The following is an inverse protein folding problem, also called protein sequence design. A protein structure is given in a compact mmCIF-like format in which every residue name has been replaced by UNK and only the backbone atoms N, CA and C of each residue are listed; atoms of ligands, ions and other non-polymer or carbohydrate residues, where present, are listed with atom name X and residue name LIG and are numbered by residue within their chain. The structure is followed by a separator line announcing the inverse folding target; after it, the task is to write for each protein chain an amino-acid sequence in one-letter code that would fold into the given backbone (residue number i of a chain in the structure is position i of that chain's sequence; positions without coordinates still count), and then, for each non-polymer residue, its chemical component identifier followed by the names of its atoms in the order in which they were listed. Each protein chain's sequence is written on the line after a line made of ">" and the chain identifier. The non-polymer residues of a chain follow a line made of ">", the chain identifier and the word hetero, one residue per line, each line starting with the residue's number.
data_IF_427274282867
#
_entry.id   IF_427274282867
#
_cell.length_a   1.000
_cell.length_b   1.000
_cell.length_c   1.000
_cell.angle_alpha   90.00
_cell.angle_beta   90.00
_cell.angle_gamma   90.00
#
_symmetry.space_group_name_H-M   'P 1'
#
loop_
_entity.id
_entity.type
_entity.pdbx_description
1 polymer ?
#
# COMPACT_ATOMS: atom_id res chain seq x y z
N UNK A 1 6.07 7.66 -14.69
CA UNK A 1 6.17 5.72 -14.99
C UNK A 1 5.45 5.15 -16.28
N UNK A 2 5.91 5.04 -17.16
CA UNK A 2 4.80 3.95 -18.16
C UNK A 2 4.79 2.79 -17.60
N UNK A 3 3.68 2.25 -17.64
CA UNK A 3 3.68 0.75 -17.04
C UNK A 3 2.96 -0.39 -17.88
N UNK A 4 3.66 -1.27 -18.59
CA UNK A 4 3.34 -2.31 -19.12
C UNK A 4 3.13 -3.85 -18.98
N UNK A 5 2.51 -4.12 -18.21
CA UNK A 5 2.67 -5.36 -16.79
C UNK A 5 2.36 -6.13 -17.52
N UNK A 6 3.18 -7.94 -18.00
CA UNK A 6 3.08 -8.90 -18.26
C UNK A 6 2.81 -9.81 -17.77
N UNK A 7 3.30 -10.23 -16.28
CA UNK A 7 3.24 -11.15 -15.34
C UNK A 7 2.63 -10.43 -14.01
N UNK A 8 1.69 -11.79 -13.31
CA UNK A 8 1.18 -11.00 -12.29
C UNK A 8 1.84 -10.22 -11.16
N UNK A 9 2.85 -10.57 -11.10
CA UNK A 9 3.85 -9.45 -10.28
C UNK A 9 3.76 -8.00 -10.37
N UNK A 10 3.95 -8.16 -12.11
CA UNK A 10 3.91 -6.60 -12.33
C UNK A 10 2.70 -6.28 -12.67
N UNK A 11 1.50 -6.61 -12.59
CA UNK A 11 0.07 -6.36 -12.37
C UNK A 11 -0.32 -5.77 -10.85
N UNK A 12 0.67 -6.19 -9.63
CA UNK A 12 0.47 -5.69 -8.78
C UNK A 12 1.16 -4.24 -8.32
N UNK A 13 2.89 -4.16 -9.31
CA UNK A 13 3.69 -3.38 -8.85
C UNK A 13 2.60 -2.00 -9.77
N UNK A 14 2.33 -2.21 -11.03
CA UNK A 14 1.31 -1.37 -11.60
C UNK A 14 0.03 -0.78 -11.18
N UNK A 15 -0.54 -1.57 -10.48
CA UNK A 15 -1.39 -0.78 -9.05
C UNK A 15 -1.05 0.05 -8.39
N UNK A 16 0.41 -0.36 -7.79
CA UNK A 16 0.37 0.53 -6.70
C UNK A 16 1.68 2.07 -7.61
N UNK A 17 1.79 1.69 -8.66
CA UNK A 17 2.18 2.82 -9.66
C UNK A 17 1.03 3.88 -10.06
N UNK A 18 -0.32 3.16 -10.60
CA UNK A 18 -1.24 3.77 -10.95
C UNK A 18 -2.00 4.31 -10.20
N UNK A 19 -2.66 3.46 -9.34
CA UNK A 19 -3.95 4.08 -8.97
C UNK A 19 -3.61 4.40 -7.33
N UNK A 20 -2.80 4.16 -6.58
CA UNK A 20 -2.16 4.52 -5.17
C UNK A 20 -1.53 5.71 -5.33
N UNK A 21 -0.30 5.75 -6.01
CA UNK A 21 0.70 6.29 -5.98
C UNK A 21 0.16 7.38 -7.33
N UNK A 22 -0.23 7.42 -8.30
CA UNK A 22 -0.65 7.78 -9.73
C UNK A 22 -0.04 8.70 -10.22
N UNK A 23 1.40 8.13 -10.03
CA UNK A 23 2.56 7.89 -10.54
C UNK A 23 2.75 7.80 -12.44
N UNK A 24 1.96 7.16 -12.62
CA UNK A 24 2.33 6.15 -13.68
C UNK A 24 1.10 6.03 -14.70
N UNK A 25 1.22 5.47 -15.98
CA UNK A 25 0.00 5.01 -16.51
C UNK A 25 0.20 4.12 -17.12
N UNK A 26 -1.04 3.47 -16.84
CA UNK A 26 -0.81 1.82 -17.96
C UNK A 26 -1.09 2.08 -19.46
N UNK A 27 -0.24 1.27 -20.46
CA UNK A 27 -0.80 1.13 -21.74
C UNK A 27 -0.58 0.09 -22.17
N UNK A 28 -1.10 -0.79 -22.84
CA UNK A 28 -1.23 -2.56 -23.37
C UNK A 28 -1.93 -3.13 -22.94
N UNK A 29 -1.41 -3.66 -21.53
CA UNK A 29 -1.50 -5.07 -21.02
C UNK A 29 -3.36 -4.77 -20.04
N UNK A 30 -4.08 -5.59 -20.26
CA UNK A 30 -5.54 -5.32 -20.04
C UNK A 30 -5.63 -6.42 -18.37
N UNK A 31 -4.30 -8.18 -18.95
CA UNK A 31 -4.95 -9.09 -18.23
C UNK A 31 -3.72 -9.81 -17.89
N UNK A 32 -3.19 -10.80 -16.78
CA UNK A 32 -2.18 -11.35 -16.83
C UNK A 32 -1.92 -12.21 -17.81
N UNK A 33 -0.42 -12.54 -18.56
CA UNK A 33 -0.36 -12.95 -18.99
C UNK A 33 0.37 -15.17 -18.88
N UNK A 34 -0.15 -15.77 -19.21
CA UNK A 34 0.72 -16.85 -19.30
C UNK A 34 2.23 -17.22 -20.48
N UNK A 35 3.15 -17.84 -19.88
CA UNK A 35 4.16 -18.79 -20.63
C UNK A 35 3.91 -18.72 -22.25
N UNK A 36 3.95 -18.01 -23.42
CA UNK A 36 3.90 -18.89 -24.70
C UNK A 36 2.94 -17.82 -25.50
N UNK A 37 2.29 -16.38 -24.31
CA UNK A 37 0.76 -16.05 -25.40
C UNK A 37 1.27 -14.59 -25.02
N UNK A 38 2.31 -14.14 -25.57
CA UNK A 38 2.99 -12.44 -25.56
C UNK A 38 2.64 -12.35 -26.66
N UNK A 39 2.11 -12.84 -27.77
CA UNK A 39 2.07 -11.98 -28.52
C UNK A 39 0.57 -11.51 -29.13
N UNK A 40 -0.22 -11.72 -28.11
CA UNK A 40 -1.31 -11.61 -28.43
C UNK A 40 -1.96 -10.26 -28.51
N UNK A 41 -2.56 -9.05 -29.61
CA UNK A 41 -3.44 -7.97 -29.85
C UNK A 41 -3.50 -7.35 -28.64
N UNK A 42 -4.36 -8.13 -27.18
CA UNK A 42 -4.38 -7.36 -26.06
C UNK A 42 -2.98 -7.06 -25.11
N UNK A 43 -2.24 -7.57 -25.63
CA UNK A 43 -0.46 -7.32 -25.10
C UNK A 43 -0.34 -6.04 -25.65
N UNK A 44 -0.60 -5.64 -26.92
CA UNK A 44 0.40 -4.48 -27.84
C UNK A 44 0.46 -3.31 -27.10
N UNK A 45 1.27 -2.51 -26.86
CA UNK A 45 0.86 -1.32 -27.20
C UNK A 45 1.50 -0.39 -28.53
N UNK A 46 0.12 0.38 -28.30
CA UNK A 46 -0.28 1.00 -29.07
C UNK A 46 0.14 2.28 -29.64
N UNK A 47 0.90 2.96 -30.35
CA UNK A 47 1.28 4.39 -30.26
C UNK A 47 0.36 5.29 -30.21
N UNK A 48 -0.58 5.42 -30.36
CA UNK A 48 -1.55 6.05 -29.85
C UNK A 48 -1.44 6.25 -28.28
N UNK A 49 -1.32 5.14 -27.75
CA UNK A 49 -1.61 4.98 -26.16
C UNK A 49 -0.61 5.80 -25.28
N UNK A 50 0.39 5.64 -25.71
CA UNK A 50 2.15 6.41 -25.83
C UNK A 50 1.74 7.54 -25.80
N UNK A 51 0.98 8.35 -26.77
CA UNK A 51 1.25 9.49 -26.90
C UNK A 51 0.22 10.48 -25.60
N UNK A 52 -0.87 9.35 -25.23
CA UNK A 52 -2.07 9.97 -24.46
C UNK A 52 -1.23 9.63 -23.03
N UNK A 53 -0.31 8.63 -22.73
CA UNK A 53 0.59 8.27 -21.28
C UNK A 53 1.38 9.33 -20.65
N UNK A 54 2.31 9.99 -22.43
CA UNK A 54 2.82 11.07 -21.90
C UNK A 54 2.66 11.96 -21.95
N UNK A 55 0.69 12.69 -22.25
CA UNK A 55 0.18 14.00 -22.07
C UNK A 55 -0.29 13.77 -20.53
N UNK A 56 -0.51 12.61 -19.93
CA UNK A 56 -1.51 12.08 -18.68
C UNK A 56 0.37 12.65 -17.85
N UNK A 57 1.27 11.59 -17.98
CA UNK A 57 2.39 11.82 -17.28
C UNK A 57 2.83 13.61 -17.08
N UNK A 58 2.21 14.31 -18.26
CA UNK A 58 2.38 15.62 -17.89
C UNK A 58 1.62 16.82 -17.00
N UNK A 59 0.72 15.98 -16.38
CA UNK A 59 -0.07 16.55 -15.26
C UNK A 59 0.42 16.52 -14.22
N UNK A 60 0.21 17.32 -13.06
CA UNK A 60 1.14 17.04 -11.87
C UNK A 60 1.10 15.80 -10.99
N UNK A 61 2.52 15.59 -11.05
CA UNK A 61 3.35 13.97 -10.11
C UNK A 61 2.46 13.98 -8.64
N UNK A 62 2.20 12.90 -8.31
CA UNK A 62 2.50 12.60 -6.63
C UNK A 62 3.38 13.30 -5.74
N UNK A 63 4.46 13.61 -6.01
CA UNK A 63 5.40 13.84 -5.36
C UNK A 63 5.28 15.57 -5.51
N UNK A 64 4.47 16.18 -6.14
CA UNK A 64 4.25 17.53 -6.40
C UNK A 64 2.94 17.84 -5.59
N UNK A 65 1.69 16.63 -5.55
CA UNK A 65 0.66 16.84 -4.90
C UNK A 65 0.97 16.73 -3.10
N UNK A 66 2.18 16.46 -2.80
CA UNK A 66 2.74 15.97 -1.55
C UNK A 66 3.48 16.85 -0.96
N UNK A 67 4.01 17.72 -1.89
CA UNK A 67 4.81 18.81 -1.06
C UNK A 67 4.76 19.36 -0.17
N UNK A 68 5.72 19.84 0.72
CA UNK A 68 5.24 20.10 2.13
C UNK A 68 4.46 19.42 3.51
N UNK A 69 4.10 17.84 2.67
CA UNK A 69 3.23 17.23 4.06
C UNK A 69 3.46 15.93 3.69
N UNK A 70 4.70 15.28 2.98
CA UNK A 70 5.02 13.99 2.33
C UNK A 70 6.26 13.79 1.72
N UNK A 71 6.53 12.21 2.29
CA UNK A 71 8.15 12.10 1.57
C UNK A 71 8.13 10.68 1.44
N UNK A 72 8.76 10.62 0.05
CA UNK A 72 9.15 9.14 -0.11
C UNK A 72 10.03 8.79 -0.49
N UNK A 73 10.65 7.78 0.00
CA UNK A 73 11.86 7.54 0.41
C UNK A 73 11.57 5.92 -0.44
N UNK A 74 12.92 5.98 -1.73
CA UNK A 74 12.87 5.21 -2.66
C UNK A 74 14.09 3.83 -1.96
N UNK A 75 13.67 2.49 -1.63
CA UNK A 75 15.07 1.79 -1.59
C UNK A 75 14.32 1.85 0.37
N UNK A 76 16.06 1.71 0.45
CA UNK A 76 16.22 1.19 2.01
C UNK A 76 16.02 2.61 2.68
N UNK A 77 15.22 2.64 4.32
CA UNK A 77 15.04 3.48 4.68
C UNK A 77 15.18 3.53 6.31
N UNK A 78 15.65 4.13 7.20
CA UNK A 78 16.59 3.98 8.69
C UNK A 78 15.31 3.88 8.95
N UNK A 79 14.26 2.76 9.32
CA UNK A 79 13.14 2.86 10.05
C UNK A 79 13.18 3.16 11.47
N UNK A 80 13.77 1.90 12.44
CA UNK A 80 14.19 2.71 13.47
C UNK A 80 14.30 3.95 13.99
N UNK A 81 15.02 4.68 13.30
CA UNK A 81 15.12 5.96 13.62
C UNK A 81 14.31 6.88 13.31
N UNK A 82 13.57 6.71 12.36
CA UNK A 82 11.97 7.15 11.87
C UNK A 82 11.10 6.98 12.99
N UNK A 83 10.74 5.54 13.50
CA UNK A 83 9.56 4.94 14.25
C UNK A 83 10.29 6.02 15.44
N UNK A 84 11.49 5.84 16.04
CA UNK A 84 11.81 6.59 17.30
C UNK A 84 11.46 8.06 17.48
N UNK A 85 11.10 8.76 16.20
CA UNK A 85 11.34 10.33 16.29
C UNK A 85 9.80 10.50 16.48
N UNK A 86 9.32 11.36 17.51
CA UNK A 86 8.74 11.82 18.39
C UNK A 86 7.54 12.65 17.51
N UNK A 87 7.98 12.94 16.32
CA UNK A 87 7.10 13.56 15.30
C UNK A 87 6.44 12.31 13.99
N UNK A 88 6.30 11.01 14.94
CA UNK A 88 5.58 10.11 14.52
C UNK A 88 4.67 9.67 15.31
N UNK A 89 3.06 9.85 14.28
CA UNK A 89 2.55 9.00 15.35
C UNK A 89 1.73 8.10 15.33
N UNK A 90 1.80 7.59 13.99
CA UNK A 90 1.58 6.33 13.46
C UNK A 90 2.23 5.45 12.54
N UNK A 91 2.26 4.33 12.76
CA UNK A 91 3.05 2.70 11.72
C UNK A 91 2.14 2.37 11.06
N UNK A 92 1.93 2.00 9.66
CA UNK A 92 1.55 1.26 8.88
C UNK A 92 2.60 0.43 8.34
N UNK A 93 1.83 -1.40 9.01
CA UNK A 93 2.52 -2.28 8.89
C UNK A 93 1.61 -3.35 8.57
N UNK A 94 2.34 -4.00 7.78
CA UNK A 94 1.98 -5.41 7.15
C UNK A 94 1.88 -6.93 8.28
N UNK A 95 1.72 -6.45 9.54
CA UNK A 95 1.76 -7.17 10.67
C UNK A 95 3.42 -8.51 11.05
N UNK A 96 4.32 -8.15 10.17
CA UNK A 96 5.44 -8.89 10.26
C UNK A 96 5.94 -8.45 11.63
N UNK A 97 6.53 -9.97 12.26
CA UNK A 97 6.71 -9.98 13.85
C UNK A 97 7.87 -8.85 14.21
N UNK A 98 9.05 -8.58 13.29
CA UNK A 98 9.70 -7.89 13.79
C UNK A 98 9.21 -6.44 13.58
N UNK A 99 8.35 -5.83 12.54
CA UNK A 99 7.72 -4.70 12.25
C UNK A 99 6.81 -4.27 14.07
N UNK A 100 6.39 -5.47 13.88
CA UNK A 100 5.50 -5.20 15.28
C UNK A 100 6.25 -5.01 16.75
N UNK A 101 7.19 -5.80 16.69
CA UNK A 101 8.27 -5.45 18.00
C UNK A 101 8.74 -3.74 17.89
N UNK A 102 9.39 -3.61 16.60
CA UNK A 102 9.64 -1.94 16.36
C UNK A 102 8.66 -0.92 16.44
N UNK A 103 7.14 -1.34 16.16
CA UNK A 103 6.48 -0.11 16.72
C UNK A 103 5.90 -0.63 18.22
N UNK A 104 6.04 -1.75 18.96
CA UNK A 104 5.90 -1.73 19.84
C UNK A 104 6.87 -0.89 20.87
N UNK A 105 8.26 -1.32 20.50
CA UNK A 105 9.18 -0.53 21.38
C UNK A 105 9.31 1.25 21.07
N UNK A 106 8.79 1.20 19.73
CA UNK A 106 9.00 2.59 19.90
C UNK A 106 7.90 3.68 20.19
N UNK A 107 6.26 2.55 21.12
CA UNK A 107 5.00 3.18 21.20
C UNK A 107 4.20 3.88 20.37
N UNK A 108 4.74 3.55 19.15
CA UNK A 108 3.76 4.13 17.97
C UNK A 108 2.11 3.36 17.85
N UNK A 109 1.49 3.96 17.40
CA UNK A 109 -0.15 3.34 17.02
C UNK A 109 0.25 3.09 15.87
N UNK A 110 -0.20 1.24 15.61
CA UNK A 110 -0.04 0.28 14.44
C UNK A 110 -1.25 1.14 13.45
N UNK A 111 -1.63 0.97 12.20
CA UNK A 111 -2.46 0.55 11.57
C UNK A 111 -1.67 -0.85 10.89
N UNK A 112 -3.11 -1.94 11.12
CA UNK A 112 -2.67 -3.02 10.27
C UNK A 112 -3.10 -3.54 8.61
N UNK A 113 -1.85 -4.16 8.43
CA UNK A 113 -2.75 -4.16 6.99
C UNK A 113 -1.90 -5.81 6.54
N UNK A 114 -2.23 -6.71 6.97
CA UNK A 114 -1.80 -7.85 6.90
C UNK A 114 -1.79 -8.61 5.86
N UNK A 115 -0.69 -9.37 4.95
CA UNK A 115 -1.12 -9.77 3.34
C UNK A 115 -0.98 -11.52 3.89
N UNK A 116 -0.51 -11.80 4.51
CA UNK A 116 -0.25 -13.55 4.54
C UNK A 116 0.06 -14.54 6.21
N UNK A 117 0.23 -15.22 5.88
CA UNK A 117 -0.09 -16.32 7.02
C UNK A 117 0.22 -16.06 8.07
N UNK A 118 1.41 -15.98 9.11
CA UNK A 118 0.76 -15.66 10.48
C UNK A 118 0.32 -14.19 10.96
N UNK A 119 0.64 -13.15 9.62
CA UNK A 119 0.65 -11.83 9.85
C UNK A 119 -1.32 -11.37 10.62
N UNK A 120 -1.73 -12.38 10.05
CA UNK A 120 -3.57 -12.42 10.94
C UNK A 120 -3.84 -12.61 12.02
N UNK A 121 -3.06 -13.35 12.79
CA UNK A 121 -2.69 -13.56 13.65
C UNK A 121 -1.99 -12.40 14.86
N UNK A 122 -1.15 -11.68 14.35
CA UNK A 122 -0.34 -10.56 14.72
C UNK A 122 -1.27 -9.69 14.82
N UNK A 123 -2.15 -9.65 13.61
CA UNK A 123 -2.97 -8.35 13.87
C UNK A 123 -3.88 -8.53 14.48
N UNK A 124 -4.54 -9.73 15.17
CA UNK A 124 -5.48 -9.66 16.20
C UNK A 124 -4.77 -9.38 17.57
N UNK A 125 -4.11 -10.42 17.82
CA UNK A 125 -2.83 -9.47 18.56
C UNK A 125 -2.84 -7.96 19.08
N UNK A 126 -2.30 -7.52 18.09
CA UNK A 126 -1.83 -5.78 18.28
C UNK A 126 -3.54 -5.12 18.48
N UNK A 127 -4.49 -5.53 17.90
CA UNK A 127 -5.73 -4.71 17.68
C UNK A 127 -6.68 -5.02 18.78
N UNK A 128 -6.74 -6.47 18.91
CA UNK A 128 -7.68 -7.18 20.10
C UNK A 128 -7.09 -7.26 21.70
N UNK A 129 -5.44 -7.70 22.00
CA UNK A 129 -4.92 -7.91 23.14
C UNK A 129 -4.17 -6.73 23.31
N UNK A 130 -3.58 -6.19 22.52
CA UNK A 130 -2.17 -5.36 22.97
C UNK A 130 -3.40 -4.04 22.98
N UNK A 131 -4.17 -3.65 21.95
CA UNK A 131 -5.24 -2.53 21.55
C UNK A 131 -4.06 -1.11 21.69
N UNK A 132 -3.65 -1.64 20.88
CA UNK A 132 -2.62 -0.23 20.03
C UNK A 132 -2.23 -0.18 18.46
N UNK A 133 -3.90 -0.66 17.75
CA UNK A 133 -3.78 -0.46 16.43
C UNK A 133 -5.10 -0.43 16.07
N UNK A 134 -5.45 -0.17 14.47
CA UNK A 134 -6.62 0.08 14.22
C UNK A 134 -6.28 -0.99 13.01
N UNK A 135 -7.31 -1.76 12.60
CA UNK A 135 -6.92 -2.63 11.53
C UNK A 135 -7.71 -2.18 10.12
N UNK A 136 -6.98 -2.08 9.57
CA UNK A 136 -7.31 -1.80 7.65
C UNK A 136 -8.19 -2.85 6.97
N UNK A 137 -9.58 -3.15 7.03
CA UNK A 137 -10.33 -4.45 7.14
C UNK A 137 -9.82 -5.36 5.76
N UNK A 138 -8.94 -5.81 5.97
CA UNK A 138 -8.99 -7.50 4.92
C UNK A 138 -9.38 -8.33 5.14
N UNK A 139 -10.71 -8.84 4.55
CA UNK A 139 -11.29 -9.88 4.82
C UNK A 139 -10.85 -11.62 4.23
N UNK A 140 -10.17 -11.07 3.37
CA UNK A 140 -9.53 -12.71 2.87
C UNK A 140 -7.91 -12.73 2.22
N UNK A 141 -6.86 -12.88 3.28
CA UNK A 141 -5.89 -12.80 2.46
C UNK A 141 -5.53 -13.18 1.57
N UNK A 142 -4.09 -13.30 1.27
CA UNK A 142 -3.54 -13.72 -0.32
C UNK A 142 -3.25 -15.07 0.05
N UNK A 143 -3.41 -16.40 -0.85
CA UNK A 143 -2.82 -17.51 -0.30
C UNK A 143 -1.27 -17.57 -1.06
N UNK A 144 -0.50 -17.49 -0.46
CA UNK A 144 0.90 -18.26 -1.21
C UNK A 144 0.50 -19.03 -2.66
N UNK A 145 0.90 -18.25 -3.58
CA UNK A 145 1.29 -18.52 -4.84
C UNK A 145 -0.31 -18.25 -5.47
N UNK A 146 -1.14 -17.40 -4.70
CA UNK A 146 -2.86 -16.99 -5.49
C UNK A 146 -1.95 -16.16 -6.64
N UNK A 147 -2.51 -15.95 -7.52
CA UNK A 147 -2.24 -15.23 -8.75
C UNK A 147 -3.33 -14.39 -9.06
N UNK A 148 -4.16 -14.12 -8.07
CA UNK A 148 -5.10 -13.58 -8.27
C UNK A 148 -5.84 -12.97 -6.88
N UNK A 149 -5.63 -11.64 -6.39
CA UNK A 149 -5.91 -10.72 -5.82
C UNK A 149 -7.55 -10.99 -5.93
N UNK A 150 -8.24 -11.50 -5.24
CA UNK A 150 -9.74 -11.72 -5.47
C UNK A 150 -10.82 -10.47 -4.85
N UNK A 151 -11.43 -10.00 -5.90
CA UNK A 151 -12.11 -8.89 -5.93
C UNK A 151 -12.40 -8.83 -4.14
N UNK A 152 -12.18 -9.25 -3.26
CA UNK A 152 -12.58 -9.23 -1.87
C UNK A 152 -11.45 -8.87 -1.01
N UNK A 153 -10.30 -9.11 -1.38
CA UNK A 153 -8.62 -8.93 -1.19
C UNK A 153 -8.19 -7.29 -1.31
N UNK A 154 -9.45 -6.70 -1.98
CA UNK A 154 -8.96 -5.22 -2.42
C UNK A 154 -9.17 -4.42 -1.40
N UNK A 155 -8.79 -3.45 -0.72
CA UNK A 155 -9.00 -2.36 0.13
C UNK A 155 -9.45 -1.73 -0.52
N UNK A 156 -10.37 -0.82 -0.43
CA UNK A 156 -10.72 0.59 -1.22
C UNK A 156 -9.70 1.55 -0.19
N UNK A 157 -9.60 2.74 -1.07
CA UNK A 157 -8.91 3.66 -0.40
C UNK A 157 -9.82 4.26 0.52
N UNK A 158 -11.19 4.42 0.21
CA UNK A 158 -12.25 5.01 1.72
C UNK A 158 -11.79 4.12 3.01
N UNK A 159 -11.51 2.65 2.79
CA UNK A 159 -11.25 1.96 4.27
C UNK A 159 -9.82 2.05 4.85
N UNK A 160 -8.49 2.71 3.72
CA UNK A 160 -7.54 2.90 4.14
C UNK A 160 -7.47 4.48 4.86
N UNK A 161 -8.23 5.30 4.26
CA UNK A 161 -8.31 6.67 4.61
C UNK A 161 -8.86 6.74 5.98
N UNK A 162 -9.95 6.32 5.87
CA UNK A 162 -10.61 6.32 7.46
C UNK A 162 -10.01 5.46 8.51
N UNK A 163 -8.90 3.87 8.16
CA UNK A 163 -8.24 3.50 9.30
C UNK A 163 -7.15 4.71 9.62
N UNK A 164 -6.66 5.20 8.85
CA UNK A 164 -5.39 6.35 9.12
C UNK A 164 -6.23 7.59 9.79
N UNK A 165 -7.42 8.06 9.48
CA UNK A 165 -7.98 9.32 10.12
C UNK A 165 -8.27 8.58 11.49
N UNK A 166 -9.04 7.65 11.75
CA UNK A 166 -9.38 7.08 13.12
C UNK A 166 -7.67 6.87 13.91
N UNK A 167 -6.93 6.23 13.16
CA UNK A 167 -5.34 6.20 14.15
C UNK A 167 -4.58 7.64 14.45
N UNK A 168 -5.09 8.80 13.57
CA UNK A 168 -4.31 10.00 13.98
C UNK A 168 -5.33 11.21 14.80
N UNK A 169 -6.11 10.71 14.69
CA UNK A 169 -7.21 11.51 15.65
C UNK A 169 -6.90 11.60 17.22
N UNK A 170 -6.81 12.84 17.59
CA UNK A 170 -6.24 12.54 19.07
C UNK A 170 -7.54 12.51 19.61
N UNK A 171 -7.43 11.43 20.72
CA UNK A 171 -8.56 11.57 21.90
C UNK A 171 -8.32 12.69 22.61
N UNK A 172 -8.41 13.47 22.37
CA UNK A 172 -8.78 14.82 23.54
C UNK A 172 -9.68 14.53 24.67
N UNK A 173 -9.35 13.25 25.67
CA UNK A 173 -9.85 13.43 26.87
C UNK A 173 -9.22 11.86 27.11
N UNK A 174 -8.11 12.14 28.37
CA UNK A 174 -7.71 11.70 29.50
C UNK A 174 -7.00 12.65 30.07
N UNK A 175 -7.16 13.65 30.50
CA UNK A 175 -6.65 14.81 31.61
C UNK A 175 -7.33 15.56 32.39
N UNK A 176 -8.27 15.19 33.22
CA UNK A 176 -8.24 15.55 34.24
C UNK A 176 -9.69 14.92 35.51
N UNK A 177 -8.55 14.97 36.38
CA UNK A 177 -8.68 14.25 37.61
C UNK A 177 -7.33 14.18 38.28
#
# INVERSE_FOLDING_TARGET
>A
MITWPMFAEQFLNEKLVVQILETGVRVGAQAVIHLGEEEKPEMMVMRGGIKEAILRLAEETFEERVEGRGLIIRGWAPQVLILSNRSVGGFLTNCGWNSTLEGVCAGVLMTTWPMFAEQFYVEKFIVYVLKIGVRIRVEVGARPGAVEARSNTLVKWDQVKKSIENSMDDDEEEGRE
#
